data_IF_186590430745
#
_entry.id   IF_186590430745
#
_cell.length_a   1.000
_cell.length_b   1.000
_cell.length_c   1.000
_cell.angle_alpha   90.00
_cell.angle_beta   90.00
_cell.angle_gamma   90.00
#
_symmetry.space_group_name_H-M   'P 1'
#
loop_
_entity.id
_entity.type
_entity.pdbx_description
1 polymer ?
#
# COMPACT_ATOMS: atom_id res chain seq x y z
N UNK A 1 -2.40 -14.71 -10.85
CA UNK A 1 -1.30 -14.52 -10.12
C UNK A 1 0.25 -14.07 -10.62
N UNK A 2 0.75 -15.10 -11.38
CA UNK A 2 2.13 -14.52 -12.23
C UNK A 2 2.52 -13.41 -12.86
N UNK A 3 1.11 -12.81 -13.47
CA UNK A 3 1.07 -11.70 -14.41
C UNK A 3 0.88 -9.66 -13.44
N UNK A 4 -0.10 -10.55 -12.07
CA UNK A 4 0.10 -9.57 -11.38
C UNK A 4 0.98 -8.89 -10.56
N UNK A 5 2.17 -9.70 -10.46
CA UNK A 5 3.54 -9.56 -9.44
C UNK A 5 4.27 -8.13 -9.30
N UNK A 6 4.46 -7.74 -11.30
CA UNK A 6 4.78 -6.61 -11.50
C UNK A 6 4.09 -5.13 -10.77
N UNK A 7 3.08 -5.11 -11.25
CA UNK A 7 1.99 -4.33 -10.82
C UNK A 7 1.71 -4.24 -8.97
N UNK A 8 1.88 -5.09 -8.76
CA UNK A 8 2.11 -5.14 -6.54
C UNK A 8 2.88 -4.35 -6.48
N UNK A 9 4.31 -4.30 -7.08
CA UNK A 9 5.39 -4.20 -6.92
C UNK A 9 5.58 -2.42 -7.21
N UNK A 10 5.46 -2.13 -8.84
CA UNK A 10 4.71 -0.59 -8.97
C UNK A 10 3.94 -0.18 -8.25
N UNK A 11 2.84 -0.33 -7.58
CA UNK A 11 2.12 -0.10 -6.59
C UNK A 11 2.53 0.52 -5.52
N UNK A 12 3.28 -0.73 -5.07
CA UNK A 12 3.97 -1.19 -3.63
C UNK A 12 5.06 0.53 -3.68
N UNK A 13 5.75 0.41 -4.58
CA UNK A 13 7.00 1.20 -4.74
C UNK A 13 6.38 2.76 -4.68
N UNK A 14 5.17 2.68 -5.24
CA UNK A 14 4.47 4.22 -5.35
C UNK A 14 4.40 5.20 -4.15
N UNK A 15 4.29 4.24 -3.17
CA UNK A 15 3.79 5.02 -1.81
C UNK A 15 5.19 5.48 -1.02
N UNK A 16 6.47 4.47 -1.80
CA UNK A 16 7.71 4.57 -0.97
C UNK A 16 8.49 5.70 -0.65
N UNK A 17 7.96 6.83 -1.65
CA UNK A 17 8.41 8.04 -1.95
C UNK A 17 8.39 8.93 -0.68
N UNK A 18 7.13 8.88 -0.24
CA UNK A 18 6.57 10.30 0.84
C UNK A 18 7.32 9.56 2.03
N UNK A 19 8.00 7.90 2.20
CA UNK A 19 8.63 7.67 3.65
C UNK A 19 9.75 8.57 3.46
N UNK A 20 10.50 8.63 2.36
CA UNK A 20 11.91 8.73 2.61
C UNK A 20 11.58 10.35 2.86
N UNK A 21 10.71 11.16 1.86
CA UNK A 21 10.35 12.54 2.10
C UNK A 21 10.19 13.09 3.61
N UNK A 22 9.55 12.33 4.45
CA UNK A 22 9.17 12.22 6.02
C UNK A 22 10.34 11.98 6.61
N UNK A 23 10.96 10.84 6.92
CA UNK A 23 11.86 10.54 7.66
C UNK A 23 13.29 11.53 7.22
N UNK A 24 13.42 12.47 5.98
CA UNK A 24 14.19 13.05 5.93
C UNK A 24 13.55 14.54 6.31
N UNK A 25 12.56 14.58 6.91
CA UNK A 25 12.11 16.03 7.85
C UNK A 25 12.30 17.34 6.40
N UNK A 26 12.06 16.64 5.23
CA UNK A 26 11.67 17.43 4.22
C UNK A 26 9.72 17.48 3.65
N UNK A 27 8.84 16.51 4.48
CA UNK A 27 7.08 16.96 4.42
C UNK A 27 7.26 16.49 6.00
N UNK A 28 6.31 17.46 6.31
CA UNK A 28 5.67 17.69 7.28
C UNK A 28 4.47 17.21 7.54
N UNK A 29 3.84 16.94 8.52
CA UNK A 29 2.03 16.39 8.88
C UNK A 29 1.92 17.59 9.30
N UNK A 30 0.32 17.35 8.61
CA UNK A 30 -0.44 18.54 8.83
C UNK A 30 -0.50 19.55 7.52
N UNK A 31 0.85 19.80 6.53
CA UNK A 31 0.66 19.95 5.28
C UNK A 31 0.23 18.96 4.20
N UNK A 32 -0.80 20.19 2.73
CA UNK A 32 -1.12 19.32 1.85
C UNK A 32 -0.63 18.58 1.03
N UNK A 33 0.90 18.91 1.12
CA UNK A 33 1.99 18.39 0.17
C UNK A 33 1.97 16.64 0.67
N UNK A 34 2.04 16.70 2.39
CA UNK A 34 2.11 15.54 2.52
C UNK A 34 0.61 14.94 2.76
N UNK A 35 -0.67 15.32 2.14
CA UNK A 35 -1.82 14.62 2.38
C UNK A 35 -2.35 14.06 0.91
N UNK A 36 -1.32 15.25 -0.16
CA UNK A 36 -1.22 14.44 -1.59
C UNK A 36 -0.04 13.18 -1.55
N UNK A 37 1.01 13.19 -1.18
CA UNK A 37 2.02 12.63 -1.17
C UNK A 37 1.15 10.99 -0.07
N UNK A 38 0.29 11.00 0.78
CA UNK A 38 -0.65 9.95 1.69
C UNK A 38 -1.14 9.58 0.52
N UNK A 39 -2.54 10.25 0.05
CA UNK A 39 -3.69 10.00 -0.75
C UNK A 39 -3.36 9.29 -2.19
N UNK A 40 -2.68 10.07 -3.00
CA UNK A 40 -2.72 9.95 -4.42
C UNK A 40 -2.00 8.49 -4.58
N UNK A 41 -1.00 7.88 -3.89
CA UNK A 41 -0.83 6.35 -4.08
C UNK A 41 -1.80 5.54 -3.79
N UNK A 42 -2.59 6.14 -2.75
CA UNK A 42 -3.55 5.01 -2.06
C UNK A 42 -4.66 5.31 -3.26
N UNK A 43 -5.16 6.09 -3.81
CA UNK A 43 -6.45 6.43 -4.86
C UNK A 43 -5.77 6.02 -6.40
N UNK A 44 -4.51 5.22 -6.53
CA UNK A 44 -4.31 4.90 -7.54
C UNK A 44 -3.94 3.38 -7.49
N UNK A 45 -3.59 2.89 -6.42
CA UNK A 45 -3.85 1.48 -5.61
C UNK A 45 -5.26 1.19 -5.93
N UNK A 46 -6.53 1.80 -5.16
CA UNK A 46 -7.50 1.11 -5.41
C UNK A 46 -7.95 1.42 -7.09
N UNK A 47 -8.14 2.46 -7.75
CA UNK A 47 -8.67 2.59 -8.78
C UNK A 47 -8.04 1.53 -9.83
N UNK A 48 -6.65 1.40 -9.97
CA UNK A 48 -6.12 0.25 -10.99
C UNK A 48 -6.48 -0.54 -10.57
N UNK A 49 -6.33 -1.21 -9.24
CA UNK A 49 -7.39 -2.34 -8.96
C UNK A 49 -8.41 -2.96 -9.24
N UNK A 50 -9.50 -2.24 -8.72
CA UNK A 50 -11.18 -2.41 -9.72
C UNK A 50 -10.60 -2.15 -11.22
N UNK A 51 -10.10 -1.83 -11.85
CA UNK A 51 -9.95 -1.70 -13.22
C UNK A 51 -9.16 -2.61 -14.11
N UNK A 52 -7.99 -2.75 -13.32
CA UNK A 52 -7.14 -3.59 -14.15
C UNK A 52 -6.59 -4.90 -13.61
N UNK A 53 -7.15 -5.29 -12.05
CA UNK A 53 -6.96 -6.88 -11.91
C UNK A 53 -8.38 -7.41 -11.49
N UNK A 54 -8.25 -8.92 -12.11
CA UNK A 54 -9.43 -10.01 -11.60
C UNK A 54 -9.33 -10.02 -10.19
N UNK A 55 -8.55 -9.71 -9.65
CA UNK A 55 -8.36 -10.41 -7.97
C UNK A 55 -7.91 -8.65 -7.44
N UNK A 56 -8.79 -8.08 -7.39
CA UNK A 56 -8.28 -6.48 -6.28
C UNK A 56 -7.54 -6.71 -4.82
N UNK A 57 -8.53 -7.27 -4.48
CA UNK A 57 -8.15 -7.90 -2.95
C UNK A 57 -6.54 -8.22 -2.92
N UNK A 58 -6.38 -9.31 -3.92
CA UNK A 58 -4.91 -9.69 -3.83
C UNK A 58 -4.13 -9.06 -4.00
N UNK A 59 -4.38 -8.12 -5.15
CA UNK A 59 -3.28 -6.70 -5.86
C UNK A 59 -2.75 -5.87 -4.64
N UNK A 60 -3.77 -5.81 -4.06
CA UNK A 60 -4.04 -4.57 -3.03
C UNK A 60 -3.20 -5.27 -1.35
N UNK A 61 -3.88 -6.02 -1.21
CA UNK A 61 -2.55 -7.01 -0.57
C UNK A 61 -1.34 -7.12 -0.29
N UNK A 62 -1.34 -7.47 -1.92
CA UNK A 62 0.86 -7.76 -2.28
C UNK A 62 0.93 -6.52 -2.31
N UNK A 63 0.41 -5.17 -3.10
CA UNK A 63 0.85 -4.15 -3.11
C UNK A 63 1.62 -4.08 -1.36
N UNK A 64 0.31 -4.01 -0.37
CA UNK A 64 0.69 -3.51 0.99
C UNK A 64 1.80 -4.33 1.66
N UNK A 65 2.25 -5.66 1.16
CA UNK A 65 3.35 -6.40 1.84
C UNK A 65 4.70 -5.63 1.39
N UNK A 66 5.01 -5.16 -0.21
CA UNK A 66 6.07 -4.80 -0.91
C UNK A 66 6.24 -3.20 -0.18
N UNK A 67 5.02 -2.31 0.19
CA UNK A 67 4.66 -1.30 0.42
C UNK A 67 5.86 -1.25 2.13
N UNK A 68 5.24 -2.11 2.98
CA UNK A 68 5.86 -2.40 4.33
C UNK A 68 7.30 -2.58 4.00
N UNK A 69 7.90 -3.94 3.23
CA UNK A 69 9.36 -3.71 3.01
C UNK A 69 9.85 -2.88 2.73
N UNK A 70 9.17 -1.73 1.48
CA UNK A 70 9.96 -0.53 1.34
C UNK A 70 9.92 0.50 2.81
N UNK A 71 8.94 0.52 3.99
CA UNK A 71 8.61 1.21 4.89
C UNK A 71 9.83 0.95 6.03
N UNK A 72 9.89 -0.87 6.33
CA UNK A 72 11.05 -1.56 7.08
C UNK A 72 13.03 -1.09 6.39
N UNK A 73 12.93 -1.11 5.37
CA UNK A 73 13.87 -0.84 4.97
C UNK A 73 14.19 0.96 4.97
N UNK A 74 13.46 1.73 4.56
CA UNK A 74 13.91 3.21 4.61
C UNK A 74 14.00 3.83 5.98
N UNK A 75 12.94 3.71 7.09
CA UNK A 75 13.05 3.74 8.47
C UNK A 75 14.51 2.98 9.23
N UNK A 76 14.74 1.94 8.72
CA UNK A 76 16.28 1.51 9.18
C UNK A 76 17.28 2.24 8.59
N UNK A 77 17.50 2.52 7.44
CA UNK A 77 18.46 3.05 6.47
C UNK A 77 18.54 4.43 7.03
N UNK A 78 17.59 4.98 7.41
CA UNK A 78 17.39 6.48 7.94
C UNK A 78 17.57 6.40 9.42
N UNK A 79 17.72 5.72 9.85
CA UNK A 79 17.36 6.07 11.35
C UNK A 79 19.06 6.16 11.87
N UNK A 80 18.87 7.50 12.56
CA UNK A 80 19.97 8.33 13.55
C UNK A 80 20.22 8.07 14.95
N UNK A 81 18.95 7.00 15.39
CA UNK A 81 19.35 6.87 17.19
C UNK A 81 20.86 6.41 17.09
N UNK A 82 21.19 6.46 18.60
CA UNK A 82 22.36 6.41 19.27
C UNK A 82 22.76 4.94 18.83
N UNK A 83 24.10 4.22 18.62
CA UNK A 83 25.09 3.25 19.26
C UNK A 83 24.11 2.67 20.57
N UNK A 84 23.02 1.62 21.39
CA UNK A 84 23.19 1.37 22.53
C UNK A 84 22.89 -0.62 22.42
N UNK A 85 23.17 -0.88 23.32
CA UNK A 85 22.61 -2.17 23.51
C UNK A 85 21.20 -2.80 23.12
N UNK A 86 20.37 -1.90 23.14
CA UNK A 86 18.76 -1.93 23.08
C UNK A 86 18.47 -1.73 21.60
N UNK A 87 19.47 -0.87 20.76
CA UNK A 87 19.52 -0.66 19.13
C UNK A 87 18.71 -1.76 18.29
N UNK A 88 19.40 -3.40 18.54
CA UNK A 88 18.95 -4.34 17.00
C UNK A 88 17.31 -4.63 18.03
N UNK A 89 16.87 -4.20 18.72
CA UNK A 89 15.75 -4.91 19.51
C UNK A 89 15.08 -3.78 18.70
N UNK A 90 15.23 -2.31 18.55
CA UNK A 90 14.36 -1.05 18.38
C UNK A 90 14.36 -0.96 16.62
N UNK A 91 15.22 -1.33 15.83
CA UNK A 91 15.44 -1.76 14.29
C UNK A 91 14.39 -3.34 14.31
N UNK A 92 14.41 -4.29 15.30
CA UNK A 92 13.57 -5.22 14.99
C UNK A 92 12.05 -4.51 14.85
N UNK A 93 11.70 -3.83 16.16
CA UNK A 93 10.76 -3.65 16.51
C UNK A 93 10.30 -2.64 15.16
N UNK A 94 10.89 -1.32 14.64
CA UNK A 94 10.44 -0.61 13.50
C UNK A 94 10.22 -1.78 12.23
N UNK A 95 10.78 -2.87 12.04
CA UNK A 95 10.97 -3.62 11.00
C UNK A 95 9.38 -4.13 10.81
N UNK A 96 9.05 -4.87 12.12
CA UNK A 96 7.46 -5.45 12.16
C UNK A 96 7.02 -4.15 11.85
N UNK A 97 6.99 -3.24 12.81
CA UNK A 97 5.67 -2.17 12.99
C UNK A 97 5.36 -1.77 11.37
N UNK A 98 6.68 -2.03 10.15
CA UNK A 98 6.50 -1.55 8.81
C UNK A 98 5.62 -2.37 8.37
N UNK A 99 6.01 -3.91 8.70
CA UNK A 99 4.97 -4.62 8.11
C UNK A 99 3.71 -5.11 7.86
N UNK A 100 3.37 -4.57 9.25
CA UNK A 100 2.07 -4.68 10.38
C UNK A 100 1.40 -3.46 9.34
N UNK A 101 2.14 -2.17 9.44
CA UNK A 101 1.77 -0.96 8.91
C UNK A 101 0.93 -1.37 7.13
N UNK A 102 2.54 -2.02 6.64
CA UNK A 102 1.97 -1.79 5.13
C UNK A 102 1.02 -2.91 4.90
N UNK A 103 1.17 -3.85 5.61
CA UNK A 103 -0.42 -5.14 5.77
C UNK A 103 -1.74 -4.24 6.35
N UNK A 104 -1.63 -3.87 6.97
CA UNK A 104 -3.22 -3.14 7.28
C UNK A 104 -3.13 -1.91 6.28
N UNK A 105 -2.94 -1.50 5.80
CA UNK A 105 -2.59 -0.32 4.09
C UNK A 105 -3.66 -0.74 3.55
N UNK A 106 -2.75 -1.98 3.18
CA UNK A 106 -3.17 -3.06 1.87
C UNK A 106 -4.62 -3.59 2.04
N UNK A 107 -4.75 -4.25 3.53
CA UNK A 107 -6.54 -4.84 3.62
C UNK A 107 -7.39 -3.75 3.41
N UNK A 108 -6.73 -2.62 3.78
CA UNK A 108 -7.65 -1.17 4.22
C UNK A 108 -8.30 -1.02 2.80
N UNK A 109 -7.05 -0.59 1.55
CA UNK A 109 -7.32 -0.71 0.43
C UNK A 109 -8.17 -1.55 -0.18
N UNK A 110 -8.10 -2.93 0.24
CA UNK A 110 -8.43 -4.20 -0.63
C UNK A 110 -9.96 -4.30 0.00
N UNK A 111 -10.36 -4.36 1.47
CA UNK A 111 -11.68 -3.50 2.31
C UNK A 111 -12.39 -2.61 0.95
N UNK A 112 -11.57 -1.68 0.63
CA UNK A 112 -12.43 -0.31 -0.34
C UNK A 112 -12.89 -0.74 -1.63
N UNK A 113 -11.77 -1.70 -2.01
CA UNK A 113 -11.87 -2.66 -3.21
C UNK A 113 -12.98 -3.15 -3.42
N UNK A 114 -13.19 -4.01 -2.80
CA UNK A 114 -14.03 -5.51 -2.70
C UNK A 114 -15.54 -4.78 -2.33
N UNK A 115 -15.55 -3.93 -1.71
CA UNK A 115 -16.70 -3.19 -1.55
C UNK A 115 -17.38 -2.48 -2.83
N UNK A 116 -16.79 -1.84 -3.58
CA UNK A 116 -16.24 -1.28 -4.97
C UNK A 116 -17.10 -2.17 -5.99
N UNK A 117 -16.57 -3.22 -5.99
CA UNK A 117 -16.55 -4.52 -7.11
C UNK A 117 -17.69 -5.25 -6.74
N UNK A 118 -18.50 -5.55 -5.63
CA UNK A 118 -19.39 -6.27 -4.70
C UNK A 118 -20.69 -5.46 -5.76
N UNK A 119 -20.44 -4.76 -5.77
CA UNK A 119 -21.72 -3.58 -6.42
C UNK A 119 -22.35 -3.84 -7.59
N UNK A 120 -21.07 -4.64 -8.79
CA UNK A 120 -21.33 -4.99 -10.23
C UNK A 120 -22.16 -5.98 -10.65
N UNK A 121 -23.39 -5.34 -11.60
CA UNK A 121 -24.59 -6.44 -11.80
C UNK A 121 -23.81 -7.92 -12.40
N UNK A 122 -24.34 -9.05 -11.95
CA UNK A 122 -24.10 -9.70 -13.11
C UNK A 122 -24.43 -10.05 -14.26
N UNK A 123 -23.38 -9.73 -15.84
CA UNK A 123 -23.33 -9.35 -17.15
C UNK A 123 -24.45 -10.80 -17.74
N UNK A 124 -24.57 -11.81 -17.07
CA UNK A 124 -25.09 -12.91 -17.27
C UNK A 124 -26.83 -12.74 -16.94
N UNK A 125 -27.25 -12.11 -16.16
CA UNK A 125 -28.13 -12.02 -15.74
C UNK A 125 -29.25 -11.24 -16.68
N UNK A 126 -28.81 -10.07 -17.39
CA UNK A 126 -28.85 -9.15 -18.34
C UNK A 126 -29.39 -9.93 -19.93
N UNK A 127 -28.72 -10.78 -19.89
CA UNK A 127 -28.74 -11.84 -21.18
C UNK A 127 -29.89 -12.96 -21.34
N UNK A 128 -30.38 -12.99 -19.93
CA UNK A 128 -32.15 -14.54 -20.25
C UNK A 128 -33.40 -12.93 -19.84
N UNK A 129 -32.99 -12.14 -20.46
CA UNK A 129 -34.31 -10.99 -20.56
C UNK A 129 -34.69 -10.96 -21.84
N UNK A 130 -33.80 -11.29 -23.09
CA UNK A 130 -34.21 -10.67 -24.32
C UNK A 130 -35.50 -11.90 -24.67
N UNK A 131 -36.22 -11.78 -25.21
CA UNK A 131 -37.68 -12.97 -25.70
C UNK A 131 -37.16 -12.66 -27.12
#
# INVERSE_FOLDING_TARGET
MRKDIPLMIVLGLLAAPRAVLHDLGLVHEGTGLNALLVFVPLLIWVVTAVTRSPSPVRLLLGAGAVYGICLAVIHNALWNGEASVAEPLARAGMTLSSLVTGLAVGAICGGVAWLLTRRRPDPAASRKSTP
#
